data_IF_650710690143
#
_entry.id   IF_650710690143
#
_cell.length_a   1.000
_cell.length_b   1.000
_cell.length_c   1.000
_cell.angle_alpha   90.00
_cell.angle_beta   90.00
_cell.angle_gamma   90.00
#
_symmetry.space_group_name_H-M   'P 1'
#
loop_
_entity.id
_entity.type
_entity.pdbx_description
1 polymer ?
#
# COMPACT_ATOMS: atom_id res chain seq x y z
N UNK A 1 12.05 24.38 19.81
CA UNK A 1 10.95 23.58 21.05
C UNK A 1 12.02 24.49 22.59
N UNK A 2 12.90 24.37 22.72
CA UNK A 2 13.62 25.20 23.55
C UNK A 2 13.40 26.61 23.92
N UNK A 3 13.52 27.51 22.80
CA UNK A 3 12.77 28.75 22.47
C UNK A 3 11.50 29.00 22.89
N UNK A 4 10.74 28.25 22.54
CA UNK A 4 9.09 28.54 23.19
C UNK A 4 9.13 28.19 24.50
N UNK A 5 9.54 27.27 25.16
CA UNK A 5 9.69 26.66 26.59
C UNK A 5 10.75 28.09 27.20
N UNK A 6 10.91 29.37 26.68
CA UNK A 6 11.81 30.16 27.24
C UNK A 6 13.61 29.70 28.23
N UNK A 7 13.53 29.79 29.37
CA UNK A 7 14.43 29.27 29.96
C UNK A 7 15.10 27.76 29.78
N UNK A 8 14.90 27.03 28.86
CA UNK A 8 14.97 25.72 28.93
C UNK A 8 16.09 25.32 27.79
N UNK A 9 17.80 24.87 28.12
CA UNK A 9 18.42 24.68 27.45
C UNK A 9 18.16 23.49 26.41
N UNK A 10 18.70 23.70 25.07
CA UNK A 10 18.10 22.39 23.88
C UNK A 10 18.48 21.09 24.69
N UNK A 11 19.55 21.52 25.16
CA UNK A 11 20.16 19.49 25.92
C UNK A 11 19.48 19.54 26.94
N UNK A 12 18.58 20.03 27.52
CA UNK A 12 17.75 19.52 28.46
C UNK A 12 16.87 18.77 28.12
N UNK A 13 16.03 19.62 27.04
CA UNK A 13 14.92 19.41 26.07
C UNK A 13 15.36 17.88 25.43
N UNK A 14 16.90 18.07 24.80
CA UNK A 14 16.83 16.40 24.66
C UNK A 14 17.38 15.05 25.29
N UNK A 15 17.49 15.28 26.48
CA UNK A 15 17.92 14.80 27.53
C UNK A 15 16.80 14.38 28.22
N UNK A 16 15.46 15.03 28.45
CA UNK A 16 14.06 14.74 28.82
C UNK A 16 13.53 13.84 28.07
N UNK A 17 13.33 14.41 26.51
CA UNK A 17 13.10 13.55 25.79
C UNK A 17 13.85 11.68 25.45
N UNK A 18 14.72 11.75 25.58
CA UNK A 18 15.54 10.49 25.34
C UNK A 18 15.00 9.91 26.88
N UNK A 19 14.93 10.46 28.31
CA UNK A 19 14.36 9.53 29.25
C UNK A 19 13.30 9.23 29.41
N UNK A 20 12.03 9.88 28.10
CA UNK A 20 10.72 9.68 27.87
C UNK A 20 10.60 8.24 26.93
N UNK A 21 12.11 7.92 26.06
CA UNK A 21 11.86 7.35 25.16
C UNK A 21 11.30 8.00 24.05
N UNK A 22 11.59 9.55 24.03
CA UNK A 22 10.67 9.93 22.57
C UNK A 22 11.81 10.03 21.60
N UNK A 23 11.63 9.23 20.48
CA UNK A 23 12.08 9.02 19.21
C UNK A 23 11.78 10.58 18.05
N UNK A 24 12.69 11.70 18.06
CA UNK A 24 11.82 12.73 17.55
C UNK A 24 12.53 12.15 16.02
N UNK A 25 13.46 11.17 15.32
CA UNK A 25 13.85 10.93 14.12
C UNK A 25 12.48 9.80 13.52
N UNK A 26 12.30 9.23 14.26
CA UNK A 26 11.25 8.22 14.66
C UNK A 26 10.29 8.41 13.89
N UNK A 27 9.69 9.63 13.23
CA UNK A 27 7.98 9.58 12.83
C UNK A 27 7.26 8.98 11.88
N UNK A 28 6.42 8.26 13.05
CA UNK A 28 5.63 7.60 12.65
C UNK A 28 4.44 8.04 12.62
N UNK A 29 3.90 8.43 11.56
CA UNK A 29 2.61 9.21 11.17
C UNK A 29 1.48 7.94 11.39
N UNK A 30 0.12 8.55 12.00
CA UNK A 30 -0.95 7.36 12.15
C UNK A 30 -2.16 8.08 11.93
N UNK A 31 -3.05 7.72 11.30
CA UNK A 31 -4.34 8.30 11.09
C UNK A 31 -5.51 7.37 12.18
N UNK A 32 -6.16 8.53 13.08
CA UNK A 32 -7.14 7.85 14.48
C UNK A 32 -8.20 7.19 13.49
N UNK A 33 -9.12 6.06 13.80
CA UNK A 33 -10.34 5.45 12.97
C UNK A 33 -11.44 5.85 13.99
N UNK A 34 -12.50 6.81 13.78
CA UNK A 34 -13.44 6.95 14.36
C UNK A 34 -14.55 5.78 13.56
N UNK A 35 -14.71 4.70 13.01
CA UNK A 35 -15.39 4.29 12.56
C UNK A 35 -16.10 2.96 13.79
N UNK A 36 -17.09 3.27 13.47
CA UNK A 36 -18.28 2.83 14.67
C UNK A 36 -18.04 1.10 14.22
N UNK A 37 -17.85 0.85 13.43
CA UNK A 37 -17.67 -0.55 12.89
C UNK A 37 -16.56 -1.18 12.90
N UNK A 38 -15.26 -0.23 13.43
CA UNK A 38 -13.77 -0.50 13.66
C UNK A 38 -13.44 -2.16 13.83
N UNK A 39 -14.11 -3.05 14.93
CA UNK A 39 -14.10 -4.17 15.41
C UNK A 39 -14.49 -5.18 14.73
N UNK A 40 -15.78 -5.06 14.29
CA UNK A 40 -16.50 -5.78 13.15
C UNK A 40 -15.91 -6.03 12.48
N UNK A 41 -15.18 -4.95 11.38
CA UNK A 41 -14.43 -4.93 10.17
C UNK A 41 -13.52 -5.86 9.96
N UNK A 42 -12.51 -5.15 11.27
CA UNK A 42 -11.41 -5.97 11.83
C UNK A 42 -11.52 -7.54 12.15
N UNK A 43 -12.43 -7.81 12.76
CA UNK A 43 -12.20 -8.89 12.84
C UNK A 43 -12.58 -10.19 11.49
N UNK A 44 -13.55 -9.58 10.40
CA UNK A 44 -13.99 -9.78 9.48
C UNK A 44 -12.74 -9.95 8.26
N UNK A 45 -12.22 -9.13 8.56
CA UNK A 45 -11.10 -9.14 7.34
C UNK A 45 -9.46 -10.29 8.13
N UNK A 46 -9.34 -10.19 8.87
CA UNK A 46 -8.39 -11.14 9.78
C UNK A 46 -8.95 -12.54 9.77
N UNK A 47 -10.04 -12.66 9.98
CA UNK A 47 -10.62 -13.94 9.42
C UNK A 47 -11.02 -14.34 8.03
N UNK A 48 -10.75 -13.41 7.11
CA UNK A 48 -10.24 -13.84 5.71
C UNK A 48 -8.98 -13.97 5.60
N UNK A 49 -8.43 -13.63 6.38
CA UNK A 49 -6.56 -14.00 6.25
C UNK A 49 -6.03 -15.18 7.04
N UNK A 50 -6.55 -15.38 7.93
CA UNK A 50 -6.42 -16.77 9.14
C UNK A 50 -6.89 -17.67 8.55
N UNK A 51 -8.34 -17.56 7.96
CA UNK A 51 -8.76 -18.91 8.04
C UNK A 51 -10.22 -18.60 6.45
N UNK A 52 -9.70 -18.43 5.79
CA UNK A 52 -10.38 -18.11 4.57
C UNK A 52 -11.45 -19.48 4.32
N UNK A 53 -12.73 -19.29 3.70
CA UNK A 53 -13.63 -20.16 3.40
C UNK A 53 -13.30 -21.08 2.34
N UNK A 54 -13.71 -22.46 2.73
CA UNK A 54 -13.44 -23.29 1.59
C UNK A 54 -13.21 -23.24 0.36
N UNK A 55 -12.37 -23.24 -0.12
CA UNK A 55 -12.36 -23.26 -1.78
C UNK A 55 -12.32 -22.31 -2.38
N UNK A 56 -13.00 -20.63 -1.80
CA UNK A 56 -12.97 -19.80 -1.94
C UNK A 56 -11.56 -18.87 -2.79
N UNK A 57 -11.73 -17.62 -3.37
CA UNK A 57 -10.60 -17.19 -3.53
C UNK A 57 -10.53 -15.97 -2.13
N UNK A 58 -9.31 -15.37 -1.85
CA UNK A 58 -9.72 -14.41 -1.10
C UNK A 58 -8.65 -13.15 -1.53
N UNK A 59 -8.54 -12.42 -2.35
CA UNK A 59 -7.74 -11.36 -2.40
C UNK A 59 -7.87 -9.66 -2.08
N UNK A 60 -7.03 -9.61 -1.56
CA UNK A 60 -6.49 -7.89 -1.37
C UNK A 60 -6.13 -7.18 -2.28
N UNK A 61 -7.42 -5.98 -2.86
CA UNK A 61 -7.14 -5.38 -4.36
C UNK A 61 -7.15 -3.96 -3.87
N UNK A 62 -6.45 -2.84 -4.68
CA UNK A 62 -5.73 -1.89 -4.36
C UNK A 62 -5.35 -1.35 -5.98
N UNK A 63 -5.23 0.01 -5.77
CA UNK A 63 -4.58 0.85 -6.97
C UNK A 63 -3.23 1.21 -6.35
N UNK A 64 -2.06 1.54 -7.30
CA UNK A 64 -0.94 2.62 -7.02
C UNK A 64 -1.28 3.65 -8.11
N UNK A 65 -1.96 4.66 -7.83
CA UNK A 65 -1.95 6.41 -9.04
C UNK A 65 -0.53 6.58 -9.46
N UNK A 66 -0.76 7.22 -10.59
CA UNK A 66 0.34 8.48 -10.36
C UNK A 66 1.85 8.09 -10.57
N UNK A 67 1.99 6.85 -10.65
CA UNK A 67 3.41 6.28 -10.73
C UNK A 67 3.83 6.79 -11.90
N UNK A 68 4.76 7.84 -11.99
CA UNK A 68 5.90 8.72 -13.01
C UNK A 68 6.95 8.23 -13.45
N UNK A 69 6.98 8.11 -15.09
CA UNK A 69 7.82 8.26 -15.31
C UNK A 69 8.93 8.75 -15.75
N UNK A 70 10.07 8.56 -14.60
CA UNK A 70 10.99 9.67 -13.85
C UNK A 70 12.27 9.17 -14.78
N UNK A 71 12.90 10.22 -15.88
CA UNK A 71 14.49 10.43 -16.42
C UNK A 71 15.31 10.72 -15.66
N UNK A 72 16.18 10.25 -15.27
CA UNK A 72 17.34 10.64 -14.50
C UNK A 72 18.54 10.27 -14.96
N UNK A 73 19.40 11.36 -14.76
CA UNK A 73 20.86 11.10 -15.32
C UNK A 73 21.94 9.99 -14.56
N UNK A 74 21.87 9.37 -14.55
CA UNK A 74 22.72 8.01 -14.10
C UNK A 74 24.36 7.85 -14.25
N UNK A 75 25.19 7.88 -12.97
CA UNK A 75 26.01 7.97 -13.19
C UNK A 75 27.02 7.45 -12.10
N UNK A 76 28.49 7.35 -12.38
CA UNK A 76 29.42 6.86 -11.08
C UNK A 76 30.31 7.58 -10.72
N UNK A 77 30.33 7.63 -9.11
CA UNK A 77 31.30 8.07 -8.74
C UNK A 77 32.47 7.52 -8.43
N UNK A 78 33.96 7.48 -9.25
CA UNK A 78 34.88 6.20 -8.40
C UNK A 78 35.44 7.19 -7.34
N UNK A 79 35.72 6.35 -5.86
CA UNK A 79 35.45 7.11 -4.82
C UNK A 79 37.26 6.69 -5.13
N UNK A 80 38.54 7.38 -3.89
CA UNK A 80 39.59 7.27 -4.02
C UNK A 80 40.15 6.02 -3.09
N UNK A 81 38.89 5.15 -2.87
CA UNK A 81 39.51 4.23 -1.80
C UNK A 81 39.05 2.89 -3.03
N UNK A 82 38.67 3.16 -4.24
CA UNK A 82 38.35 2.41 -5.14
C UNK A 82 37.06 2.04 -5.71
N UNK A 83 36.10 1.46 -4.75
CA UNK A 83 34.84 1.71 -4.22
C UNK A 83 34.09 2.62 -5.91
N UNK A 84 33.21 2.24 -6.05
CA UNK A 84 32.23 2.89 -7.28
C UNK A 84 31.06 2.73 -6.86
N UNK A 85 30.65 4.32 -6.46
CA UNK A 85 28.96 4.78 -5.84
C UNK A 85 28.21 4.95 -6.89
N UNK A 86 26.68 4.18 -7.14
CA UNK A 86 25.92 4.21 -8.55
C UNK A 86 25.45 5.67 -7.15
N UNK A 87 25.34 6.54 -8.29
CA UNK A 87 24.50 7.71 -8.24
C UNK A 87 23.63 8.28 -9.13
N UNK A 88 22.97 9.07 -9.04
CA UNK A 88 21.07 9.64 -9.85
C UNK A 88 21.04 11.40 -9.10
N UNK A 89 20.55 11.58 -10.38
CA UNK A 89 21.02 13.78 -10.24
C UNK A 89 19.53 13.36 -9.73
N UNK A 90 19.51 14.59 -8.96
CA UNK A 90 18.53 14.95 -8.69
C UNK A 90 17.78 15.59 -9.27
N UNK A 91 18.15 16.09 -10.84
CA UNK A 91 17.24 16.70 -11.69
C UNK A 91 16.55 15.37 -12.62
N UNK A 92 15.39 15.77 -12.71
CA UNK A 92 14.57 14.68 -13.44
C UNK A 92 13.78 15.42 -14.78
N UNK A 93 13.35 14.51 -15.57
CA UNK A 93 12.37 14.77 -16.87
C UNK A 93 11.29 14.22 -16.40
N UNK A 94 10.06 14.38 -16.64
CA UNK A 94 8.93 13.47 -16.66
C UNK A 94 8.22 13.50 -17.59
N UNK A 95 8.08 12.37 -18.30
CA UNK A 95 7.38 12.11 -19.22
C UNK A 95 5.70 11.07 -19.55
N UNK A 96 5.53 11.40 -18.01
CA UNK A 96 4.26 11.24 -17.82
C UNK A 96 3.92 9.94 -17.16
N UNK A 97 2.76 9.58 -16.37
CA UNK A 97 2.02 8.68 -15.09
C UNK A 97 1.39 7.39 -15.80
N UNK A 98 1.46 6.13 -15.21
CA UNK A 98 0.43 5.32 -15.39
C UNK A 98 -0.16 5.12 -13.88
N UNK A 99 -1.47 4.50 -13.70
CA UNK A 99 -1.57 3.78 -12.69
C UNK A 99 -2.09 2.27 -13.01
N UNK A 100 -1.48 1.53 -11.68
CA UNK A 100 -1.52 0.06 -11.66
C UNK A 100 -2.89 -0.16 -10.80
N UNK A 101 -3.35 -1.14 -11.37
CA UNK A 101 -4.19 -1.93 -10.24
C UNK A 101 -3.74 -3.17 -10.07
N UNK A 102 -4.21 -4.01 -8.31
CA UNK A 102 -3.09 -5.35 -8.46
C UNK A 102 -4.26 -5.57 -7.39
N UNK A 103 -4.00 -7.35 -7.42
CA UNK A 103 -4.41 -8.33 -6.66
C UNK A 103 -3.57 -9.14 -6.13
N UNK A 104 -3.34 -9.27 -5.15
CA UNK A 104 -2.77 -10.09 -3.81
C UNK A 104 -3.64 -11.37 -3.61
N UNK A 105 -3.19 -12.48 -4.16
CA UNK A 105 -4.26 -13.51 -3.27
C UNK A 105 -3.49 -13.58 -2.12
N UNK A 106 -3.97 -13.78 -1.21
CA UNK A 106 -3.82 -14.23 0.43
C UNK A 106 -3.11 -15.44 0.47
N UNK A 107 -3.85 -16.82 -0.42
CA UNK A 107 -3.44 -17.88 0.00
C UNK A 107 -2.09 -18.52 -0.45
N UNK A 108 -1.81 -17.44 -1.88
CA UNK A 108 -0.59 -18.10 -2.60
C UNK A 108 0.38 -16.99 -2.42
N UNK A 109 -0.15 -15.97 -2.65
CA UNK A 109 0.81 -14.68 -2.08
C UNK A 109 1.48 -13.81 -4.00
N UNK A 110 0.35 -14.36 -4.85
CA UNK A 110 0.38 -14.23 -5.87
C UNK A 110 -0.01 -13.13 -6.03
N UNK A 111 0.53 -12.23 -7.22
CA UNK A 111 -0.38 -10.83 -7.67
C UNK A 111 -0.51 -10.66 -9.33
N UNK A 112 -1.98 -10.41 -9.33
CA UNK A 112 -2.29 -9.86 -10.76
C UNK A 112 -2.17 -8.60 -10.78
N UNK A 113 -1.95 -8.35 -11.72
CA UNK A 113 -1.55 -6.68 -12.25
C UNK A 113 -2.27 -6.10 -13.53
N UNK A 114 -2.64 -4.57 -13.32
CA UNK A 114 -3.74 -4.40 -14.39
C UNK A 114 -3.33 -2.75 -14.79
N UNK A 115 -2.32 -2.24 -15.90
CA UNK A 115 -1.70 -1.01 -16.11
C UNK A 115 -2.98 -0.10 -17.11
N UNK A 116 -3.59 0.73 -16.05
CA UNK A 116 -4.59 1.96 -16.28
C UNK A 116 -4.15 3.20 -16.87
N UNK A 117 -4.90 4.02 -17.40
CA UNK A 117 -4.76 5.77 -17.68
C UNK A 117 -5.10 6.35 -16.52
N UNK A 118 -6.18 5.94 -15.54
CA UNK A 118 -6.65 6.91 -14.75
C UNK A 118 -7.44 5.33 -13.63
N UNK A 119 -7.86 6.10 -12.40
CA UNK A 119 -8.13 5.06 -11.55
C UNK A 119 -9.48 5.52 -11.24
N UNK A 120 -10.97 5.02 -12.49
CA UNK A 120 -12.23 5.34 -11.71
C UNK A 120 -12.64 4.26 -11.91
N UNK A 121 -14.25 4.47 -11.37
CA UNK A 121 -14.96 2.91 -11.36
C UNK A 121 -14.99 1.98 -12.55
N UNK A 122 -14.59 2.67 -13.57
CA UNK A 122 -15.21 1.69 -15.15
C UNK A 122 -13.49 0.80 -14.87
N UNK A 123 -12.44 1.36 -14.80
CA UNK A 123 -11.17 1.04 -14.62
C UNK A 123 -11.28 -0.13 -13.64
N UNK A 124 -11.61 0.11 -12.50
CA UNK A 124 -11.54 -1.00 -11.07
C UNK A 124 -12.50 -1.97 -11.69
N UNK A 125 -13.89 -1.51 -12.13
CA UNK A 125 -14.66 -2.86 -12.62
C UNK A 125 -14.11 -3.88 -14.25
N UNK A 126 -13.43 -2.86 -14.71
CA UNK A 126 -12.51 -3.77 -15.95
C UNK A 126 -11.42 -5.03 -15.21
N UNK A 127 -10.96 -4.29 -13.81
CA UNK A 127 -9.84 -5.32 -13.41
C UNK A 127 -10.24 -6.14 -12.99
N UNK A 128 -11.60 -6.19 -12.13
CA UNK A 128 -12.44 -7.32 -11.59
C UNK A 128 -13.14 -8.04 -12.47
N UNK A 129 -13.53 -7.78 -13.93
CA UNK A 129 -14.28 -8.57 -15.14
C UNK A 129 -12.69 -9.76 -14.99
N UNK A 130 -11.58 -9.11 -15.50
CA UNK A 130 -10.22 -9.84 -15.88
C UNK A 130 -10.61 -10.77 -14.69
N UNK A 131 -10.14 -10.52 -13.33
CA UNK A 131 -9.97 -11.59 -12.21
C UNK A 131 -11.30 -12.94 -12.36
N UNK A 132 -12.55 -11.75 -12.41
CA UNK A 132 -13.65 -13.06 -12.37
C UNK A 132 -13.62 -13.46 -13.14
N UNK A 133 -13.11 -13.52 -14.65
CA UNK A 133 -13.13 -14.25 -16.18
C UNK A 133 -12.23 -15.34 -15.92
N UNK A 134 -10.88 -15.34 -14.82
CA UNK A 134 -9.76 -16.02 -14.58
C UNK A 134 -10.45 -17.04 -13.62
N UNK A 135 -11.33 -17.17 -12.71
CA UNK A 135 -12.01 -17.94 -12.08
C UNK A 135 -13.33 -18.48 -11.96
N UNK A 136 -13.82 -18.58 -13.05
CA UNK A 136 -15.35 -19.13 -13.47
C UNK A 136 -15.88 -20.14 -12.42
N UNK A 137 -17.18 -19.69 -11.72
CA UNK A 137 -17.68 -20.49 -10.60
C UNK A 137 -17.60 -20.33 -8.74
N UNK A 138 -16.11 -19.74 -9.20
CA UNK A 138 -15.02 -19.68 -7.43
C UNK A 138 -15.82 -18.39 -6.78
N UNK A 139 -16.47 -18.67 -5.60
CA UNK A 139 -16.62 -17.60 -4.70
C UNK A 139 -15.04 -16.91 -4.27
N UNK A 140 -15.42 -15.28 -4.50
CA UNK A 140 -14.07 -14.36 -4.58
C UNK A 140 -14.64 -13.44 -3.44
N UNK A 141 -13.83 -13.47 -2.63
CA UNK A 141 -13.78 -12.08 -1.54
C UNK A 141 -12.81 -11.61 -1.91
N UNK A 142 -13.18 -10.11 -2.07
CA UNK A 142 -12.49 -9.16 -2.29
C UNK A 142 -12.33 -8.01 -1.30
N UNK A 143 -10.95 -7.85 -0.30
CA UNK A 143 -10.60 -7.29 1.07
C UNK A 143 -10.19 -5.65 0.29
N UNK A 144 -11.01 -4.29 0.48
CA UNK A 144 -10.52 -3.23 -0.26
C UNK A 144 -10.52 -1.88 0.59
N UNK A 145 -9.63 -1.35 0.28
CA UNK A 145 -10.37 0.34 0.90
C UNK A 145 -11.63 0.68 0.90
N UNK A 146 -11.53 2.16 1.75
CA UNK A 146 -12.74 2.85 1.50
C UNK A 146 -13.15 4.04 0.65
N UNK A 147 -12.02 3.57 -0.19
CA UNK A 147 -11.83 4.77 -1.57
C UNK A 147 -13.21 4.61 -2.41
N UNK A 148 -13.76 5.83 -2.74
CA UNK A 148 -15.40 5.77 -3.40
C UNK A 148 -15.34 4.93 -4.64
N UNK A 149 -14.19 4.84 -5.53
CA UNK A 149 -14.07 3.95 -6.83
C UNK A 149 -14.78 2.80 -6.57
N UNK A 150 -14.27 2.31 -5.20
CA UNK A 150 -14.63 0.75 -4.85
C UNK A 150 -15.78 0.35 -4.47
N UNK A 151 -16.60 1.30 -3.77
CA UNK A 151 -18.09 1.05 -3.37
C UNK A 151 -18.79 0.88 -4.49
N UNK A 152 -19.97 0.15 -4.02
CA UNK A 152 -21.15 -0.31 -4.80
C UNK A 152 -21.29 0.60 -5.31
N UNK A 153 -22.10 0.96 -6.71
CA UNK A 153 -22.60 2.06 -7.25
C UNK A 153 -24.04 1.71 -8.04
N UNK A 154 -24.50 2.39 -8.67
CA UNK A 154 -26.13 2.14 -9.62
C UNK A 154 -25.56 1.32 -10.59
N UNK A 155 -24.37 0.45 -10.88
CA UNK A 155 -23.74 -0.09 -11.88
C UNK A 155 -24.68 -1.21 -11.79
N UNK A 156 -24.96 -1.54 -10.84
CA UNK A 156 -25.45 -3.33 -10.83
C UNK A 156 -24.35 -4.73 -10.99
N UNK A 157 -23.06 -3.87 -10.71
CA UNK A 157 -21.97 -4.75 -10.83
C UNK A 157 -22.23 -6.16 -10.02
N UNK A 158 -21.83 -5.88 -8.78
CA UNK A 158 -22.44 -6.63 -8.01
C UNK A 158 -23.17 -7.87 -7.92
N UNK A 159 -24.72 -7.39 -8.11
CA UNK A 159 -25.63 -7.92 -8.57
C UNK A 159 -25.68 -9.15 -9.81
N UNK A 160 -24.78 -8.70 -10.65
CA UNK A 160 -24.27 -9.75 -11.56
C UNK A 160 -23.06 -10.46 -11.59
N UNK A 161 -22.47 -10.39 -9.99
CA UNK A 161 -21.57 -11.12 -9.60
C UNK A 161 -21.83 -12.03 -8.54
N UNK A 162 -23.07 -12.61 -8.12
CA UNK A 162 -23.37 -13.11 -6.85
C UNK A 162 -22.48 -13.82 -5.99
N UNK A 163 -21.09 -14.45 -7.19
CA UNK A 163 -20.00 -15.05 -6.35
C UNK A 163 -19.08 -14.19 -5.97
N UNK A 164 -19.18 -12.64 -5.71
CA UNK A 164 -18.15 -11.72 -5.32
C UNK A 164 -18.50 -10.89 -4.10
N UNK A 165 -18.21 -10.80 -3.14
CA UNK A 165 -18.17 -10.21 -2.02
C UNK A 165 -17.00 -9.41 -2.05
N UNK A 166 -17.50 -7.88 -1.32
CA UNK A 166 -16.33 -7.00 -0.93
C UNK A 166 -16.39 -6.89 0.54
N UNK A 167 -15.40 -6.77 1.00
CA UNK A 167 -15.16 -6.44 2.13
C UNK A 167 -14.29 -5.19 2.08
N UNK A 168 -14.81 -4.20 2.92
CA UNK A 168 -14.21 -2.68 3.35
C UNK A 168 -13.04 -2.78 4.52
N UNK A 169 -11.88 -2.24 4.30
CA UNK A 169 -11.56 -1.85 5.61
C UNK A 169 -11.61 -0.78 6.96
N UNK A 170 -11.75 -0.58 7.64
CA UNK A 170 -12.31 0.47 8.52
C UNK A 170 -11.76 1.40 8.15
N UNK A 171 -12.50 2.58 8.50
CA UNK A 171 -11.82 3.90 8.15
C UNK A 171 -10.72 4.41 8.49
N UNK A 172 -9.60 4.93 7.58
CA UNK A 172 -8.21 5.35 7.83
C UNK A 172 -7.26 3.83 8.84
N UNK A 173 -7.71 2.82 8.15
CA UNK A 173 -7.21 1.41 8.04
C UNK A 173 -6.87 0.78 7.37
N UNK A 174 -6.63 1.89 5.83
CA UNK A 174 -6.06 1.25 4.80
C UNK A 174 -4.59 -0.53 4.88
N UNK A 175 -3.80 -0.09 6.15
CA UNK A 175 -2.74 -0.42 6.38
C UNK A 175 -3.20 -2.23 6.24
N UNK A 176 -4.59 -2.13 6.77
CA UNK A 176 -5.21 -3.68 7.28
C UNK A 176 -4.95 -4.68 5.49
N UNK A 177 -5.28 -3.72 4.53
CA UNK A 177 -5.04 -4.50 3.43
C UNK A 177 -3.93 -4.94 2.48
N UNK A 178 -3.59 -5.95 2.77
CA UNK A 178 -2.22 -6.53 2.41
C UNK A 178 -1.99 -6.38 1.26
N UNK A 179 -2.15 -5.83 0.26
CA UNK A 179 -1.73 -5.19 -1.35
C UNK A 179 -0.50 -4.15 -0.64
N UNK A 180 -0.78 -3.60 0.33
CA UNK A 180 -0.31 -2.33 0.52
C UNK A 180 1.40 -3.04 0.98
N UNK A 181 1.93 -4.23 1.57
CA UNK A 181 3.10 -4.50 1.73
C UNK A 181 3.54 -4.65 0.00
N UNK A 182 2.87 -5.13 -0.51
CA UNK A 182 3.19 -5.39 -1.88
C UNK A 182 3.78 -4.20 -2.86
N UNK A 183 3.21 -3.12 -2.80
CA UNK A 183 3.23 -2.14 -3.28
C UNK A 183 4.61 -1.15 -2.67
N UNK A 184 4.83 -1.44 -1.62
CA UNK A 184 6.00 -1.19 -0.66
C UNK A 184 6.93 -1.97 -1.22
N UNK A 185 6.90 -3.34 -1.52
CA UNK A 185 8.25 -4.34 -1.95
C UNK A 185 8.36 -3.55 -3.29
N UNK A 186 7.12 -3.63 -4.06
CA UNK A 186 7.16 -3.05 -5.66
C UNK A 186 8.24 -1.72 -5.95
N UNK A 187 7.57 -0.91 -4.90
CA UNK A 187 8.52 -0.13 -4.97
C UNK A 187 10.15 0.37 -4.60
N UNK A 188 10.71 -0.35 -3.82
CA UNK A 188 11.68 -0.39 -2.98
C UNK A 188 12.41 -1.01 -4.51
N UNK A 189 12.24 -2.50 -4.90
CA UNK A 189 12.84 -3.52 -5.91
C UNK A 189 12.59 -3.02 -7.46
N UNK A 190 11.63 -2.14 -7.91
CA UNK A 190 11.51 -2.10 -9.00
C UNK A 190 11.23 -0.20 -9.79
N UNK A 191 10.72 0.33 -8.49
CA UNK A 191 10.71 1.99 -9.02
C UNK A 191 11.35 2.57 -9.10
N UNK A 192 11.76 2.40 -7.59
CA UNK A 192 12.91 3.55 -6.49
C UNK A 192 14.10 3.47 -7.27
N UNK A 193 14.63 4.94 -7.80
CA UNK A 193 15.99 4.91 -8.22
C UNK A 193 16.38 4.62 -9.49
N UNK A 194 15.06 3.97 -10.77
CA UNK A 194 14.84 3.44 -11.71
C UNK A 194 14.96 4.94 -12.42
N UNK A 195 15.08 4.63 -13.28
CA UNK A 195 14.94 5.92 -15.05
C UNK A 195 14.32 5.23 -16.13
N UNK A 196 13.44 5.89 -16.32
CA UNK A 196 11.84 6.32 -17.45
C UNK A 196 12.21 6.99 -18.06
N UNK A 197 12.23 6.91 -19.72
CA UNK A 197 11.58 7.31 -20.42
C UNK A 197 10.58 7.63 -20.89
N UNK A 198 9.11 6.87 -20.86
CA UNK A 198 8.21 6.66 -21.01
C UNK A 198 7.36 5.91 -19.92
N UNK A 199 6.43 6.01 -20.08
CA UNK A 199 5.13 5.09 -18.83
C UNK A 199 5.30 4.15 -19.36
N UNK A 200 5.33 3.53 -20.54
CA UNK A 200 5.37 2.12 -21.54
C UNK A 200 6.52 1.60 -20.95
N UNK A 201 7.40 1.96 -20.32
CA UNK A 201 8.71 1.54 -19.53
C UNK A 201 8.47 0.95 -18.31
N UNK A 202 8.13 2.01 -17.59
CA UNK A 202 7.29 1.87 -16.44
C UNK A 202 6.64 0.57 -16.42
N UNK A 203 5.52 0.03 -17.29
CA UNK A 203 4.43 -1.02 -17.47
C UNK A 203 5.59 -2.23 -17.44
N UNK A 204 6.12 -2.27 -18.13
CA UNK A 204 7.23 -3.20 -18.37
C UNK A 204 8.14 -3.51 -17.22
N UNK A 205 8.63 -3.34 -16.67
CA UNK A 205 9.51 -3.11 -15.24
C UNK A 205 8.13 -3.41 -14.35
N UNK A 206 7.04 -2.74 -14.45
CA UNK A 206 6.26 -3.58 -13.16
C UNK A 206 5.82 -5.19 -13.83
N UNK A 207 5.53 -5.37 -15.16
CA UNK A 207 5.10 -6.47 -15.82
C UNK A 207 6.48 -7.86 -15.23
N UNK A 208 7.34 -7.30 -15.57
CA UNK A 208 8.71 -8.06 -15.60
C UNK A 208 8.63 -8.19 -13.78
N UNK A 209 8.67 -7.79 -13.13
CA UNK A 209 8.55 -7.13 -11.65
C UNK A 209 7.99 -8.45 -10.84
N UNK A 210 6.77 -8.64 -11.56
CA UNK A 210 5.34 -8.94 -11.08
C UNK A 210 5.60 -10.77 -11.90
N UNK A 211 6.25 -10.86 -12.89
CA UNK A 211 6.43 -12.06 -13.20
C UNK A 211 7.59 -12.82 -12.24
N UNK A 212 8.81 -12.30 -12.35
CA UNK A 212 9.92 -12.71 -11.31
C UNK A 212 9.47 -12.76 -9.80
N UNK A 213 8.31 -11.80 -9.68
CA UNK A 213 7.98 -12.20 -7.94
C UNK A 213 6.95 -13.46 -7.55
N UNK A 214 6.16 -13.66 -8.85
CA UNK A 214 4.89 -14.66 -8.63
C UNK A 214 5.96 -16.33 -8.82
N UNK A 215 6.92 -16.37 -9.31
CA UNK A 215 7.80 -17.66 -9.38
C UNK A 215 8.59 -18.07 -7.94
N UNK A 216 8.23 -16.70 -6.67
CA UNK A 216 9.30 -16.96 -5.74
C UNK A 216 7.64 -16.43 -4.45
N UNK A 217 6.62 -15.96 -5.06
CA UNK A 217 5.29 -15.61 -3.95
C UNK A 217 5.55 -16.44 -2.88
N UNK A 218 4.91 -15.99 -2.20
CA UNK A 218 4.39 -17.02 -0.73
C UNK A 218 3.28 -15.66 0.34
N UNK A 219 2.47 -16.58 0.21
CA UNK A 219 1.89 -16.02 1.42
C UNK A 219 2.14 -14.96 2.78
N UNK A 220 1.60 -13.57 2.52
CA UNK A 220 1.83 -12.56 3.62
C UNK A 220 1.56 -13.39 5.48
N UNK A 221 2.16 -13.70 6.58
CA UNK A 221 1.96 -13.81 7.46
C UNK A 221 1.19 -12.58 8.40
N UNK A 222 0.16 -13.06 8.97
CA UNK A 222 -0.21 -12.02 9.55
C UNK A 222 0.23 -11.80 11.49
N UNK A 223 1.28 -11.44 11.75
CA UNK A 223 1.85 -11.83 13.14
C UNK A 223 1.20 -10.29 14.34
N UNK A 224 0.13 -9.70 13.66
CA UNK A 224 -0.48 -9.01 15.16
C UNK A 224 -1.14 -9.93 15.63
N UNK A 225 -0.99 -9.66 17.28
CA UNK A 225 -1.93 -10.59 17.76
C UNK A 225 -3.21 -9.71 18.54
N UNK A 226 -2.75 -8.40 18.00
CA UNK A 226 -3.75 -7.23 18.70
C UNK A 226 -3.70 -6.26 17.68
N UNK A 227 -5.38 -5.72 17.68
CA UNK A 227 -4.92 -4.79 16.36
C UNK A 227 -6.09 -3.56 17.46
N UNK A 228 -5.50 -2.69 17.84
CA UNK A 228 -6.18 -1.41 18.33
C UNK A 228 -6.68 -0.08 17.69
N UNK A 229 -7.59 -0.03 17.80
CA UNK A 229 -8.41 1.68 17.32
C UNK A 229 -7.35 2.56 18.27
N UNK A 230 -6.49 3.30 17.45
CA UNK A 230 -5.79 4.07 18.02
C UNK A 230 -6.67 5.78 18.21
N UNK A 231 -6.65 6.69 19.59
CA UNK A 231 -7.45 7.60 19.90
C UNK A 231 -5.96 8.00 20.57
N UNK A 232 -5.61 9.34 19.67
CA UNK A 232 -4.73 10.51 20.82
C UNK A 232 -5.73 10.54 21.97
N UNK A 233 -4.93 10.38 22.86
CA UNK A 233 -4.76 10.84 24.09
C UNK A 233 -5.23 12.29 24.45
N UNK A 234 -6.33 12.50 25.40
CA UNK A 234 -6.90 14.38 25.37
C UNK A 234 -5.98 14.79 26.00
N UNK A 235 -5.14 15.77 25.15
CA UNK A 235 -4.42 17.02 25.27
C UNK A 235 -4.57 17.54 26.94
N UNK A 236 -3.68 16.74 27.89
CA UNK A 236 -4.13 17.06 29.12
C UNK A 236 -3.94 19.11 29.08
N UNK A 237 -4.99 19.86 29.17
CA UNK A 237 -4.48 21.16 29.67
C UNK A 237 -3.73 21.38 30.45
N UNK A 238 -2.86 21.68 30.64
CA UNK A 238 -1.89 22.42 31.44
C UNK A 238 -2.64 23.79 32.30
N UNK A 239 -3.03 23.96 33.08
CA UNK A 239 -3.48 24.81 33.88
C UNK A 239 -2.51 26.29 33.77
#
# INVERSE_FOLDING_TARGET
>A
MAEALGDVSDQYVWRFLRAQKIDLDGRKSWCESHDPEFVAKTAEIIGLYLDPPDGALVLAVDEKPHIQALERAQGYLKMKNGRTLTGHSHHYTRHGTTTLFAALDIATGEVRAGHYRRRRRVEFLDFMNRIVAEHPGRDIHVVLDNLNTHKPKRDGWLPRHPNVRFHFTPTHASWMNQIEIWFSILSRSALQGASFTSPQQVRNQIDAFVHSYNTRAKPFSWTATTVHQKHLGTRVSHP
#
